data_IF_994315597870
#
_entry.id   IF_994315597870
#
_cell.length_a   1.000
_cell.length_b   1.000
_cell.length_c   1.000
_cell.angle_alpha   90.00
_cell.angle_beta   90.00
_cell.angle_gamma   90.00
#
_symmetry.space_group_name_H-M   'P 1'
#
loop_
_entity.id
_entity.type
_entity.pdbx_description
1 polymer ?
#
# COMPACT_ATOMS: atom_id res chain seq x y z
N UNK A 1 -16.74 8.80 13.84
CA UNK A 1 -15.74 8.95 13.37
C UNK A 1 -14.83 7.92 13.65
N UNK A 2 -14.78 7.11 12.63
CA UNK A 2 -13.94 5.52 12.84
C UNK A 2 -13.19 5.68 11.74
N UNK A 3 -11.77 5.55 12.16
CA UNK A 3 -10.72 5.69 11.32
C UNK A 3 -10.86 4.56 10.74
N UNK A 4 -11.40 4.20 8.86
CA UNK A 4 -10.62 2.97 8.98
C UNK A 4 -9.53 1.94 9.25
N UNK A 5 -9.54 0.54 9.53
CA UNK A 5 -8.28 -0.01 9.93
C UNK A 5 -7.50 0.16 8.68
N UNK A 6 -6.11 0.49 8.80
CA UNK A 6 -5.08 0.77 7.82
C UNK A 6 -3.60 0.15 8.72
N UNK A 7 -3.71 -0.61 7.73
CA UNK A 7 -1.99 -1.35 8.04
C UNK A 7 -1.21 -0.71 7.63
N UNK A 8 0.15 -0.31 8.42
CA UNK A 8 1.48 0.01 7.63
C UNK A 8 2.05 -0.91 7.50
N UNK A 9 2.34 -0.81 6.09
CA UNK A 9 3.82 -1.83 5.42
C UNK A 9 4.55 -1.47 5.15
N UNK A 10 5.67 -1.62 5.72
CA UNK A 10 7.38 -1.55 4.86
C UNK A 10 7.56 -2.52 3.84
N UNK A 11 7.72 -1.85 2.90
CA UNK A 11 8.13 -2.20 1.33
C UNK A 11 8.86 -3.11 1.58
N UNK A 12 9.69 -4.60 1.32
CA UNK A 12 10.67 -5.49 1.14
C UNK A 12 11.22 -5.07 -0.36
N UNK A 13 12.74 -5.25 -0.15
CA UNK A 13 13.39 -5.05 -1.46
C UNK A 13 12.63 -6.57 -2.38
N UNK A 14 12.55 -6.19 -3.52
CA UNK A 14 11.55 -7.32 -4.49
C UNK A 14 10.63 -7.05 -4.38
N UNK A 15 9.71 -6.71 -3.07
CA UNK A 15 8.06 -6.17 -3.03
C UNK A 15 7.37 -5.08 -4.16
N UNK A 16 6.57 -5.28 -4.48
CA UNK A 16 5.85 -4.83 -6.12
C UNK A 16 4.45 -3.98 -5.18
N UNK A 17 3.78 -3.38 -5.46
CA UNK A 17 2.62 -2.82 -5.10
C UNK A 17 1.41 -3.89 -5.43
N UNK A 18 1.73 -4.18 -6.85
CA UNK A 18 0.90 -5.98 -6.94
C UNK A 18 0.84 -6.77 -5.81
N UNK A 19 2.21 -7.62 -5.55
CA UNK A 19 1.84 -8.24 -4.83
C UNK A 19 1.56 -7.90 -3.22
N UNK A 20 1.70 -7.13 -2.77
CA UNK A 20 1.58 -6.43 -1.52
C UNK A 20 0.06 -6.01 -1.66
N UNK A 21 -0.58 -5.26 -2.85
CA UNK A 21 -2.12 -5.46 -2.69
C UNK A 21 -2.77 -6.94 -2.47
N UNK A 22 -2.46 -7.68 -3.79
CA UNK A 22 -2.62 -9.30 -3.19
C UNK A 22 -2.86 -9.94 -1.82
N UNK A 23 -1.28 -9.66 -1.02
CA UNK A 23 -1.42 -10.53 0.41
C UNK A 23 -2.30 -9.49 0.93
N UNK A 24 -2.46 -8.07 1.00
CA UNK A 24 -3.78 -7.47 1.85
C UNK A 24 -4.89 -7.45 1.77
N UNK A 25 -5.01 -7.89 0.12
CA UNK A 25 -6.59 -8.17 -0.31
C UNK A 25 -7.13 -7.28 -0.75
N UNK A 26 -6.53 -6.23 -1.06
CA UNK A 26 -6.87 -5.10 -1.26
C UNK A 26 -6.73 -4.63 -3.04
N UNK A 27 -6.78 -3.50 -3.43
CA UNK A 27 -6.80 -2.82 -4.58
C UNK A 27 -5.20 -1.94 -4.74
N UNK A 28 -4.35 -2.05 -6.01
CA UNK A 28 -3.26 -1.03 -6.05
C UNK A 28 -3.99 0.24 -6.24
N UNK A 29 -5.24 0.61 -6.06
CA UNK A 29 -5.58 1.87 -6.34
C UNK A 29 -5.90 1.79 -5.11
N UNK A 30 -6.59 1.41 -4.13
CA UNK A 30 -6.97 1.84 -2.96
C UNK A 30 -5.40 2.48 -1.75
N UNK A 31 -4.77 1.54 -2.46
CA UNK A 31 -3.65 2.01 -1.92
C UNK A 31 -2.87 3.00 -2.06
N UNK A 32 -3.01 3.30 -3.52
CA UNK A 32 -2.28 4.53 -3.81
C UNK A 32 -3.23 5.74 -3.61
N UNK A 33 -4.48 5.59 -3.75
CA UNK A 33 -5.54 6.66 -2.69
C UNK A 33 -5.31 6.85 -1.28
N UNK A 34 -4.55 5.95 -0.82
CA UNK A 34 -4.44 6.13 1.07
C UNK A 34 -2.97 6.95 1.07
N UNK A 35 -2.17 6.27 0.19
CA UNK A 35 -0.87 7.04 0.12
C UNK A 35 -0.59 8.33 -1.04
N UNK A 36 -1.40 8.76 -1.33
CA UNK A 36 -1.56 10.14 -2.38
C UNK A 36 -0.19 9.18 -3.60
N UNK A 37 0.04 8.21 -3.92
CA UNK A 37 0.94 7.78 -4.68
C UNK A 37 0.29 8.00 -6.08
N UNK A 38 0.76 8.12 -6.91
CA UNK A 38 0.38 8.96 -8.24
C UNK A 38 1.54 7.80 -9.04
N UNK A 39 2.76 7.41 -8.74
CA UNK A 39 3.39 7.18 -9.63
C UNK A 39 3.85 5.33 -9.00
N UNK A 40 3.42 4.29 -9.63
CA UNK A 40 3.54 2.62 -9.01
C UNK A 40 5.03 2.36 -8.63
N UNK A 41 5.30 3.05 -9.88
CA UNK A 41 7.04 2.97 -9.67
C UNK A 41 7.88 4.31 -8.76
N UNK A 42 7.31 4.98 -8.16
CA UNK A 42 8.12 6.00 -7.31
C UNK A 42 8.45 5.50 -5.92
N UNK A 43 7.40 4.58 -5.33
CA UNK A 43 7.23 3.48 -4.49
C UNK A 43 8.70 2.66 -4.48
N UNK A 44 9.68 2.99 -3.27
CA UNK A 44 10.98 2.08 -3.10
C UNK A 44 10.90 0.59 -1.88
N UNK A 45 11.79 0.07 -1.88
CA UNK A 45 11.88 -0.76 -0.93
C UNK A 45 12.81 0.01 0.73
N UNK A 46 11.89 0.05 1.63
CA UNK A 46 12.16 0.60 2.98
C UNK A 46 10.73 1.43 3.23
N UNK A 47 10.13 2.18 2.04
CA UNK A 47 8.90 2.92 2.11
C UNK A 47 8.01 3.01 3.16
N UNK A 48 7.17 2.87 3.47
CA UNK A 48 6.25 2.73 4.50
C UNK A 48 4.60 3.52 3.60
N UNK A 49 4.19 2.04 3.52
CA UNK A 49 2.72 2.06 3.12
C UNK A 49 1.61 2.17 3.84
N UNK A 50 0.58 2.81 3.38
CA UNK A 50 -0.72 2.68 4.61
C UNK A 50 -1.92 1.82 3.50
N UNK A 51 -2.14 0.15 3.84
CA UNK A 51 -2.66 -0.63 3.16
C UNK A 51 -3.90 -0.54 3.68
N UNK A 52 -4.63 0.37 3.09
CA UNK A 52 -6.97 0.32 3.05
C UNK A 52 -6.69 -0.57 3.52
N UNK A 53 -7.44 -1.88 4.36
CA UNK A 53 -8.30 -2.79 4.62
C UNK A 53 -9.81 -2.37 3.97
N UNK A 54 -10.53 -3.76 3.47
CA UNK A 54 -11.86 -2.95 2.97
C UNK A 54 -12.95 -3.80 4.21
#
# INVERSE_FOLDING_TARGET
PTAAPAIIHTIQPGETLYAIARRYNTTIEAIKQANNIQNTNDIKAGDQLIIPQP
#
